data_IF_330315660458
#
_entry.id   IF_330315660458
#
_cell.length_a   1.000
_cell.length_b   1.000
_cell.length_c   1.000
_cell.angle_alpha   90.00
_cell.angle_beta   90.00
_cell.angle_gamma   90.00
#
_symmetry.space_group_name_H-M   'P 1'
#
loop_
_entity.id
_entity.type
_entity.pdbx_description
1 polymer ?
#
# COMPACT_ATOMS: atom_id res chain seq x y z
N UNK A 1 -18.12 20.59 1.16
CA UNK A 1 -17.92 21.89 2.10
C UNK A 1 -17.28 22.52 1.67
N UNK A 2 -17.77 23.94 1.77
CA UNK A 2 -16.63 25.25 1.74
C UNK A 2 -15.96 25.20 2.32
N UNK A 3 -14.78 24.82 3.13
CA UNK A 3 -13.94 25.07 3.92
C UNK A 3 -12.62 25.33 3.53
N UNK A 4 -12.06 26.32 3.77
CA UNK A 4 -10.33 27.08 3.56
C UNK A 4 -9.24 24.93 3.67
N UNK A 5 -9.19 24.24 2.97
CA UNK A 5 -8.30 23.23 3.73
C UNK A 5 -6.88 23.90 3.26
N UNK A 6 -6.27 24.53 4.20
CA UNK A 6 -4.75 25.45 3.70
C UNK A 6 -4.08 23.55 4.01
N UNK A 7 -3.67 22.70 3.08
CA UNK A 7 -3.04 21.97 3.18
C UNK A 7 -1.53 22.01 3.42
N UNK A 8 -0.85 22.13 4.94
CA UNK A 8 0.24 22.33 5.06
C UNK A 8 1.44 21.38 4.15
N UNK A 9 1.42 22.09 2.88
CA UNK A 9 2.38 21.37 2.04
C UNK A 9 3.87 21.14 2.99
N UNK A 10 4.29 20.33 3.57
CA UNK A 10 5.43 19.88 4.06
C UNK A 10 6.33 19.35 2.56
N UNK A 11 7.48 19.92 2.58
CA UNK A 11 8.68 19.65 1.40
C UNK A 11 8.99 18.36 1.75
N UNK A 12 8.38 17.49 1.29
CA UNK A 12 8.66 16.12 1.32
C UNK A 12 10.14 15.67 0.29
N UNK A 13 11.19 15.67 0.90
CA UNK A 13 12.27 15.29 0.20
C UNK A 13 12.52 13.49 0.08
N UNK A 14 12.15 13.14 -1.56
CA UNK A 14 12.03 12.14 -1.84
C UNK A 14 13.39 11.97 -2.61
N UNK A 15 14.26 10.55 -2.21
CA UNK A 15 15.30 10.45 -2.58
C UNK A 15 15.30 9.82 -4.18
N UNK A 16 15.90 10.15 -4.87
CA UNK A 16 16.07 10.36 -6.31
C UNK A 16 16.69 8.44 -6.30
N UNK A 17 16.42 8.35 -7.72
CA UNK A 17 17.08 6.76 -8.01
C UNK A 17 18.55 6.68 -7.78
N UNK A 18 18.39 5.66 -7.97
CA UNK A 18 20.19 5.52 -7.96
C UNK A 18 20.44 4.61 -8.81
N UNK A 19 21.97 5.00 -9.37
CA UNK A 19 22.16 4.73 -10.58
C UNK A 19 22.02 5.25 -11.74
N UNK A 20 21.91 4.96 -13.19
CA UNK A 20 21.56 5.67 -14.20
C UNK A 20 20.49 5.03 -15.07
N UNK A 21 19.61 5.88 -15.45
CA UNK A 21 18.10 4.82 -16.17
C UNK A 21 16.80 5.06 -15.11
N UNK A 22 16.65 5.97 -14.78
CA UNK A 22 15.98 5.97 -13.92
C UNK A 22 15.39 4.77 -13.08
N UNK A 23 14.16 4.24 -12.52
CA UNK A 23 13.79 3.03 -11.82
C UNK A 23 14.23 1.62 -12.52
N UNK A 24 14.62 1.61 -13.95
CA UNK A 24 15.36 0.38 -14.02
C UNK A 24 16.94 0.72 -13.54
N UNK A 25 17.15 1.89 -13.92
CA UNK A 25 18.70 1.51 -13.28
C UNK A 25 19.21 1.72 -11.86
N UNK A 26 17.88 1.82 -11.12
CA UNK A 26 17.74 2.25 -9.75
C UNK A 26 17.44 0.49 -8.86
N UNK A 27 16.90 -0.50 -9.67
CA UNK A 27 16.71 -1.83 -9.44
C UNK A 27 18.33 -2.40 -9.50
N UNK A 28 18.56 -2.05 -11.10
CA UNK A 28 19.95 -3.04 -11.38
C UNK A 28 20.91 -2.50 -10.55
N UNK A 29 21.30 -1.18 -9.95
CA UNK A 29 22.36 -0.88 -8.95
C UNK A 29 21.84 -1.69 -7.65
N UNK A 30 20.89 -1.36 -6.93
CA UNK A 30 20.40 -2.40 -5.76
C UNK A 30 20.45 -3.81 -5.87
N UNK A 31 20.03 -4.36 -7.06
CA UNK A 31 20.77 -6.02 -7.48
C UNK A 31 22.13 -6.42 -6.89
N UNK A 32 22.75 -5.17 -7.53
CA UNK A 32 24.21 -5.29 -7.51
C UNK A 32 24.83 -5.02 -5.85
N UNK A 33 24.49 -4.11 -5.48
CA UNK A 33 25.22 -3.81 -4.00
C UNK A 33 24.10 -4.00 -3.23
N UNK A 34 22.78 -4.78 -2.95
CA UNK A 34 21.96 -5.27 -2.26
C UNK A 34 21.31 -4.43 -0.87
N UNK A 35 21.86 -3.14 -1.46
CA UNK A 35 20.80 -1.58 -1.35
C UNK A 35 19.51 -2.29 -1.29
N UNK A 36 18.56 -1.19 -0.52
CA UNK A 36 17.22 -1.13 -0.39
C UNK A 36 16.97 -0.20 -1.98
N UNK A 37 15.56 -0.42 -3.04
CA UNK A 37 15.23 0.25 -4.31
C UNK A 37 14.48 1.51 -3.49
N UNK A 38 14.72 2.48 -4.12
CA UNK A 38 13.42 3.19 -3.98
C UNK A 38 12.20 3.42 -3.86
N UNK A 39 11.76 2.05 -4.47
CA UNK A 39 10.35 1.78 -4.10
C UNK A 39 10.96 0.91 -3.55
N UNK A 40 10.91 0.80 -2.27
CA UNK A 40 11.09 -0.89 -1.22
C UNK A 40 9.54 -1.24 -1.47
N UNK A 41 9.13 -2.61 -1.43
CA UNK A 41 8.08 -3.23 -1.76
C UNK A 41 7.32 -3.43 -0.19
N UNK A 42 7.94 -2.92 0.49
CA UNK A 42 6.94 -2.57 1.84
C UNK A 42 5.76 -1.30 1.74
N UNK A 43 6.62 -0.37 0.84
CA UNK A 43 5.98 0.72 0.77
C UNK A 43 5.10 0.39 -0.13
N UNK A 44 5.49 -0.30 -1.52
CA UNK A 44 4.29 -0.44 -2.46
C UNK A 44 3.32 -0.99 -1.87
N UNK A 45 2.88 -2.16 -1.26
CA UNK A 45 2.28 -2.93 -0.32
C UNK A 45 1.77 -2.24 0.19
N UNK A 46 1.75 -1.53 1.14
CA UNK A 46 1.00 -0.51 2.08
C UNK A 46 0.36 0.55 1.23
N UNK A 47 0.64 1.17 -0.25
CA UNK A 47 0.28 2.24 -0.75
C UNK A 47 -0.98 1.14 -1.40
N UNK A 48 -0.71 -0.09 -2.06
CA UNK A 48 -1.99 -0.70 -2.21
C UNK A 48 -3.00 -1.36 -1.63
N UNK A 49 -2.31 -1.33 -0.39
CA UNK A 49 -3.35 -2.37 0.68
C UNK A 49 -4.33 -0.51 1.20
N UNK A 50 -4.60 0.14 0.82
CA UNK A 50 -5.08 1.78 1.06
C UNK A 50 -5.90 1.69 0.51
N UNK A 51 -6.00 1.67 -1.37
CA UNK A 51 -6.98 1.70 -2.21
C UNK A 51 -7.31 0.35 -2.48
N UNK A 52 -7.60 -0.32 -1.67
CA UNK A 52 -8.15 -1.99 -1.45
C UNK A 52 -9.30 -1.66 -0.16
N UNK A 53 -8.43 -1.15 1.09
CA UNK A 53 -9.40 -0.90 2.03
C UNK A 53 -10.60 0.66 1.78
N UNK A 54 -9.62 1.39 0.93
CA UNK A 54 -10.90 2.57 0.68
C UNK A 54 -12.23 1.61 -0.15
N UNK A 55 -11.98 1.10 -1.22
CA UNK A 55 -12.34 0.08 -2.01
C UNK A 55 -13.66 -0.65 -1.36
N UNK A 56 -13.45 -0.97 -0.22
CA UNK A 56 -14.44 -2.19 0.71
C UNK A 56 -15.22 -1.22 1.31
N UNK A 57 -14.42 -0.12 2.05
CA UNK A 57 -15.20 1.25 2.60
C UNK A 57 -16.47 1.79 1.53
N UNK A 58 -16.35 2.05 0.58
CA UNK A 58 -16.98 2.46 -0.42
C UNK A 58 -18.29 1.68 -0.79
N UNK A 59 -17.72 0.33 -0.92
CA UNK A 59 -18.94 -0.96 -1.34
C UNK A 59 -19.67 -1.02 0.01
N UNK A 60 -19.36 -1.64 0.82
CA UNK A 60 -19.98 -1.70 2.08
C UNK A 60 -20.58 -0.14 2.86
N UNK A 61 -20.95 0.93 1.91
CA UNK A 61 -20.98 2.02 2.45
C UNK A 61 -21.14 2.46 3.94
N UNK A 62 -20.03 2.47 4.52
CA UNK A 62 -19.01 2.58 6.26
C UNK A 62 -17.52 2.77 5.91
N UNK A 63 -17.25 3.16 7.10
CA UNK A 63 -15.76 3.01 7.60
C UNK A 63 -15.06 2.13 8.10
N UNK A 64 -13.63 1.56 7.92
CA UNK A 64 -13.12 0.18 8.67
C UNK A 64 -12.28 0.81 9.39
N UNK A 65 -12.14 -0.31 10.34
CA UNK A 65 -10.50 0.06 11.53
C UNK A 65 -9.68 -1.32 10.61
N UNK A 66 -8.93 -0.59 10.65
CA UNK A 66 -7.39 -1.48 10.47
C UNK A 66 -6.46 -1.75 10.99
N UNK A 67 -5.94 -2.53 11.17
CA UNK A 67 -4.47 -2.95 11.77
C UNK A 67 -3.64 -3.12 11.17
N UNK A 68 -2.26 -2.13 11.12
CA UNK A 68 -1.35 -1.96 10.35
C UNK A 68 -0.50 -3.19 10.54
N UNK A 69 -0.02 -3.40 11.67
CA UNK A 69 0.56 -4.62 12.10
C UNK A 69 0.21 -5.62 11.88
N UNK A 70 -1.37 -6.24 11.88
CA UNK A 70 -1.60 -7.63 11.72
C UNK A 70 -2.16 -7.72 10.96
N UNK A 71 -2.58 -6.49 9.66
CA UNK A 71 -3.23 -6.38 8.29
C UNK A 71 -4.58 -7.05 8.90
N UNK A 72 -5.50 -6.98 9.52
CA UNK A 72 -6.81 -7.52 9.78
C UNK A 72 -7.77 -5.74 9.76
N UNK A 73 -8.83 -6.38 9.40
CA UNK A 73 -10.17 -5.60 9.62
C UNK A 73 -10.67 -5.54 11.04
N UNK A 74 -10.64 -4.63 11.97
CA UNK A 74 -11.04 -5.08 13.62
C UNK A 74 -12.38 -4.71 13.83
N UNK A 75 -12.85 -5.54 13.90
CA UNK A 75 -14.43 -6.05 14.59
C UNK A 75 -15.45 -5.88 13.53
N UNK A 76 -15.19 -5.92 12.41
CA UNK A 76 -15.86 -5.78 11.34
C UNK A 76 -15.84 -7.50 10.12
N UNK A 77 -16.38 -8.54 10.82
CA UNK A 77 -16.55 -10.12 9.82
C UNK A 77 -16.83 -10.36 9.06
N UNK A 78 -18.05 -9.05 8.23
CA UNK A 78 -18.43 -9.06 7.10
C UNK A 78 -17.13 -8.42 6.11
N UNK A 79 -16.98 -7.59 6.32
CA UNK A 79 -15.65 -6.54 5.58
C UNK A 79 -14.36 -7.35 5.75
N UNK A 80 -13.92 -8.31 6.66
CA UNK A 80 -12.56 -9.30 6.59
C UNK A 80 -12.54 -9.94 5.90
N UNK A 81 -14.31 -10.84 5.30
CA UNK A 81 -13.88 -11.56 4.53
C UNK A 81 -13.37 -10.93 3.04
N UNK A 82 -13.48 -10.05 2.31
CA UNK A 82 -12.55 -9.59 1.35
C UNK A 82 -11.19 -8.90 1.60
N UNK A 83 -10.76 -9.76 2.49
CA UNK A 83 -9.30 -9.70 2.59
C UNK A 83 -8.57 -10.85 1.80
N UNK A 84 -9.74 -11.89 1.38
CA UNK A 84 -9.17 -12.89 0.78
C UNK A 84 -10.15 -13.74 -0.12
N UNK A 85 -10.06 -14.76 -0.65
CA UNK A 85 -10.77 -15.06 -1.94
C UNK A 85 -10.44 -16.26 -2.00
N UNK A 86 -11.52 -17.17 -2.29
CA UNK A 86 -11.28 -18.78 -3.02
C UNK A 86 -10.58 -18.44 -3.88
N UNK A 87 -9.30 -19.31 -2.95
CA UNK A 87 -7.94 -19.91 -4.18
C UNK A 87 -8.45 -20.74 -5.34
N UNK A 88 -7.85 -20.89 -6.66
CA UNK A 88 -8.37 -22.06 -7.53
C UNK A 88 -7.41 -23.07 -7.40
N UNK A 89 -8.07 -24.31 -7.21
CA UNK A 89 -7.63 -25.81 -7.30
C UNK A 89 -6.31 -25.52 -7.88
N UNK A 90 -5.11 -26.34 -7.41
CA UNK A 90 -5.29 -27.63 -5.83
C UNK A 90 -4.78 -26.49 -4.84
N UNK A 91 -4.94 -25.09 -5.11
CA UNK A 91 -4.30 -24.41 -3.94
C UNK A 91 -5.62 -24.03 -2.52
N UNK A 92 -5.01 -24.48 -1.75
CA UNK A 92 -5.87 -23.75 -0.33
C UNK A 92 -5.65 -23.19 0.43
N UNK A 93 -6.14 -22.53 1.39
CA UNK A 93 -5.86 -21.12 2.15
C UNK A 93 -5.10 -21.97 3.75
#
# INVERSE_FOLDING_TARGET
MPGKHHAVTHRVDMPGYKGRGGIFGDFLHCVKTREKPFRDIEIAHRACTVCHLGNIAYWLRRPIKWDPVKEEIIGDPEAARWLDRPKRPPWTT
#
